data_IF_114372104083
#
_entry.id   IF_114372104083
#
_cell.length_a   1.000
_cell.length_b   1.000
_cell.length_c   1.000
_cell.angle_alpha   90.00
_cell.angle_beta   90.00
_cell.angle_gamma   90.00
#
_symmetry.space_group_name_H-M   'P 1'
#
loop_
_entity.id
_entity.type
_entity.pdbx_description
1 polymer ?
#
# COMPACT_ATOMS: atom_id res chain seq x y z
N UNK A 1 37.86 -16.69 17.05
CA UNK A 1 37.06 -14.84 16.47
C UNK A 1 36.37 -15.02 17.84
N UNK A 2 36.13 -13.35 18.34
CA UNK A 2 34.64 -13.06 19.35
C UNK A 2 33.58 -13.63 18.79
N UNK A 3 33.36 -13.45 17.58
CA UNK A 3 32.17 -14.29 16.87
C UNK A 3 31.56 -15.38 17.33
N UNK A 4 32.86 -16.46 16.82
CA UNK A 4 33.22 -17.73 17.07
C UNK A 4 32.30 -17.94 18.69
N UNK A 5 32.68 -17.37 19.18
CA UNK A 5 32.01 -17.10 20.86
C UNK A 5 30.94 -16.95 21.01
N UNK A 6 30.66 -16.33 20.34
CA UNK A 6 29.36 -15.64 20.43
C UNK A 6 28.08 -16.56 19.68
N UNK A 7 28.77 -17.04 18.74
CA UNK A 7 27.69 -18.25 18.06
C UNK A 7 27.73 -19.73 18.71
N UNK A 8 28.74 -19.94 19.71
CA UNK A 8 28.77 -21.13 21.06
C UNK A 8 28.32 -20.90 22.32
N UNK A 9 28.02 -19.68 22.28
CA UNK A 9 26.88 -19.30 23.81
C UNK A 9 25.84 -18.95 23.47
N UNK A 10 25.54 -18.83 22.12
CA UNK A 10 24.13 -18.96 21.59
C UNK A 10 23.10 -20.48 21.06
N UNK A 11 24.24 -20.84 20.98
CA UNK A 11 24.34 -22.67 20.15
C UNK A 11 23.96 -23.12 21.96
N UNK A 12 24.69 -23.14 23.04
CA UNK A 12 23.63 -23.59 24.58
C UNK A 12 22.88 -23.31 24.65
N UNK A 13 22.36 -22.53 24.40
CA UNK A 13 20.75 -21.53 25.28
C UNK A 13 19.57 -22.52 25.02
N UNK A 14 19.29 -22.92 25.94
CA UNK A 14 17.87 -24.34 25.94
C UNK A 14 17.01 -23.81 25.20
N UNK A 15 16.50 -22.72 25.37
CA UNK A 15 15.05 -21.97 24.92
C UNK A 15 14.97 -21.46 23.14
N UNK A 16 14.31 -22.86 22.96
CA UNK A 16 14.54 -22.46 21.07
C UNK A 16 14.38 -21.10 20.77
N UNK A 17 12.99 -20.56 21.34
CA UNK A 17 12.57 -19.42 20.17
C UNK A 17 13.72 -17.99 20.61
N UNK A 18 13.64 -18.05 22.20
CA UNK A 18 14.97 -17.24 21.75
C UNK A 18 16.61 -17.13 21.49
N UNK A 19 17.05 -18.51 21.19
CA UNK A 19 18.24 -18.97 20.38
C UNK A 19 18.13 -18.11 18.82
N UNK A 20 16.72 -18.89 18.10
CA UNK A 20 16.49 -18.53 16.91
C UNK A 20 16.26 -16.86 16.87
N UNK A 21 15.62 -16.67 17.54
CA UNK A 21 15.67 -14.76 17.53
C UNK A 21 16.75 -14.59 18.04
N UNK A 22 17.90 -14.66 18.64
CA UNK A 22 19.58 -14.12 19.00
C UNK A 22 20.15 -14.37 17.93
N UNK A 23 19.81 -15.88 16.86
CA UNK A 23 20.35 -16.03 15.69
C UNK A 23 20.61 -14.91 14.34
N UNK A 24 19.01 -14.35 14.76
CA UNK A 24 18.77 -13.59 13.01
C UNK A 24 19.06 -12.48 14.03
N UNK A 25 19.29 -11.74 15.09
CA UNK A 25 19.48 -10.41 15.66
C UNK A 25 21.20 -10.23 15.77
N UNK A 26 22.04 -11.44 15.56
CA UNK A 26 22.87 -11.48 15.65
C UNK A 26 23.94 -11.16 13.79
N UNK A 27 22.87 -11.17 13.12
CA UNK A 27 23.49 -11.18 11.83
C UNK A 27 23.82 -9.43 11.69
N UNK A 28 24.66 -9.02 10.58
CA UNK A 28 25.64 -8.17 10.74
C UNK A 28 25.69 -7.54 9.56
N UNK A 29 25.46 -6.26 8.95
CA UNK A 29 26.17 -5.47 7.60
C UNK A 29 26.76 -6.15 6.82
N UNK A 30 27.48 -6.78 7.18
CA UNK A 30 29.09 -6.92 7.22
C UNK A 30 29.07 -8.77 6.33
N UNK A 31 28.75 -9.12 7.05
CA UNK A 31 28.19 -10.86 6.42
C UNK A 31 26.69 -11.39 7.24
N UNK A 32 26.39 -12.11 5.70
CA UNK A 32 25.35 -13.08 6.15
C UNK A 32 25.41 -13.82 7.64
N UNK A 33 24.44 -14.55 8.04
CA UNK A 33 24.52 -15.01 9.16
C UNK A 33 24.70 -16.71 8.63
N UNK A 34 25.74 -17.78 8.73
CA UNK A 34 24.82 -18.93 8.64
C UNK A 34 23.71 -19.11 8.70
N UNK A 35 22.48 -18.67 8.29
CA UNK A 35 21.29 -19.20 9.03
C UNK A 35 20.82 -20.38 8.04
N UNK A 36 21.55 -21.64 8.54
CA UNK A 36 21.32 -23.49 8.29
C UNK A 36 19.83 -23.58 8.19
N UNK A 37 19.66 -22.88 9.47
CA UNK A 37 17.79 -23.01 9.59
C UNK A 37 17.15 -21.64 9.90
N UNK A 38 16.29 -21.19 9.07
CA UNK A 38 15.49 -20.03 9.05
C UNK A 38 13.98 -20.05 9.36
N UNK A 39 13.74 -19.46 10.64
CA UNK A 39 12.61 -19.47 11.38
C UNK A 39 12.05 -18.09 11.37
N UNK A 40 10.64 -18.35 12.06
CA UNK A 40 9.87 -16.81 12.36
C UNK A 40 10.42 -16.06 13.10
N UNK A 41 11.31 -16.82 14.28
CA UNK A 41 11.67 -16.28 15.02
C UNK A 41 13.58 -15.57 14.93
N UNK A 42 13.74 -16.16 13.97
CA UNK A 42 15.09 -15.75 13.00
C UNK A 42 14.87 -15.14 12.39
N UNK A 43 13.75 -14.81 11.43
CA UNK A 43 13.46 -13.33 10.78
C UNK A 43 13.06 -12.09 12.02
N UNK A 44 12.20 -12.66 12.52
CA UNK A 44 11.81 -11.24 14.05
C UNK A 44 13.04 -11.08 14.59
N UNK A 45 14.35 -11.86 14.70
CA UNK A 45 15.80 -11.55 15.18
C UNK A 45 16.53 -10.46 14.16
N UNK A 46 16.33 -10.83 12.85
CA UNK A 46 17.08 -10.25 11.99
C UNK A 46 16.31 -8.96 11.68
N UNK A 47 14.36 -8.87 11.46
CA UNK A 47 14.39 -7.84 11.39
C UNK A 47 14.27 -6.62 12.72
N UNK A 48 14.55 -7.18 13.63
CA UNK A 48 15.04 -6.13 14.77
C UNK A 48 16.30 -5.58 14.73
N UNK A 49 17.26 -6.70 14.45
CA UNK A 49 18.73 -5.79 14.23
C UNK A 49 18.47 -5.09 12.51
N UNK A 50 17.77 -5.30 11.52
CA UNK A 50 18.80 -4.70 10.32
C UNK A 50 17.59 -4.32 9.72
N UNK A 51 16.98 -3.19 9.29
CA UNK A 51 16.15 -2.23 8.16
C UNK A 51 16.66 -2.67 6.59
N UNK A 52 15.73 -3.49 5.80
CA UNK A 52 15.92 -3.77 4.53
C UNK A 52 16.99 -5.55 4.68
N UNK A 53 17.29 -5.46 3.53
CA UNK A 53 18.35 -7.10 3.43
C UNK A 53 19.66 -6.85 2.99
N UNK A 54 20.27 -7.79 3.28
CA UNK A 54 21.85 -7.73 3.11
C UNK A 54 21.35 -8.68 1.32
N UNK A 55 22.40 -8.45 0.62
CA UNK A 55 22.74 -8.67 -0.93
C UNK A 55 22.64 -10.26 -0.75
N UNK A 56 21.98 -11.16 -1.01
CA UNK A 56 21.96 -12.47 -0.94
C UNK A 56 20.97 -13.38 0.41
N UNK A 57 20.61 -12.56 1.28
CA UNK A 57 19.65 -12.67 1.98
C UNK A 57 18.43 -12.72 2.10
N UNK A 58 17.92 -12.32 0.54
CA UNK A 58 16.37 -12.45 0.36
C UNK A 58 15.77 -13.63 -0.07
N UNK A 59 16.58 -14.49 -0.95
CA UNK A 59 16.05 -15.86 -1.05
C UNK A 59 15.95 -16.74 -0.08
N UNK A 60 16.95 -16.71 1.27
CA UNK A 60 17.11 -17.60 2.30
C UNK A 60 15.48 -17.55 3.50
N UNK A 61 14.77 -16.22 3.36
CA UNK A 61 13.96 -15.48 3.88
C UNK A 61 12.36 -16.47 3.17
N UNK A 62 12.51 -16.05 2.13
CA UNK A 62 11.51 -16.33 0.93
C UNK A 62 10.22 -17.53 1.48
N UNK A 63 10.18 -18.34 2.32
CA UNK A 63 9.96 -19.71 2.45
C UNK A 63 8.99 -19.21 4.03
N UNK A 64 9.94 -18.06 4.68
CA UNK A 64 9.62 -18.23 6.10
C UNK A 64 8.41 -16.15 5.95
N UNK A 65 8.79 -15.61 4.85
CA UNK A 65 7.98 -14.45 4.46
C UNK A 65 6.80 -15.20 3.54
N UNK A 66 6.50 -15.98 3.20
CA UNK A 66 5.50 -16.72 2.82
C UNK A 66 4.29 -17.57 3.65
N UNK A 67 4.99 -17.95 4.68
CA UNK A 67 4.48 -18.34 5.79
C UNK A 67 3.99 -17.34 6.86
N UNK A 68 4.97 -16.00 6.99
CA UNK A 68 4.04 -15.16 7.94
C UNK A 68 2.87 -13.93 7.11
N UNK A 69 3.18 -14.46 6.00
CA UNK A 69 2.05 -13.60 4.92
C UNK A 69 0.93 -14.54 5.00
N UNK A 70 0.73 -16.03 4.85
CA UNK A 70 -0.29 -16.63 5.16
C UNK A 70 -0.74 -17.03 6.73
N UNK A 71 0.16 -16.62 7.46
CA UNK A 71 -0.74 -16.51 9.12
C UNK A 71 -1.02 -15.53 9.54
N UNK A 72 -1.11 -14.35 8.03
CA UNK A 72 -1.23 -12.82 8.88
C UNK A 72 -0.80 -12.70 9.85
N UNK A 73 0.96 -12.96 9.94
CA UNK A 73 1.84 -12.35 11.66
C UNK A 73 2.66 -11.29 11.10
N UNK A 74 1.73 -9.78 10.75
CA UNK A 74 3.06 -8.37 10.47
C UNK A 74 2.86 -7.67 11.84
N UNK A 75 3.88 -7.50 12.49
CA UNK A 75 3.96 -7.33 13.82
C UNK A 75 4.95 -5.80 13.57
N UNK A 76 5.20 -4.68 13.92
CA UNK A 76 6.33 -3.43 14.16
C UNK A 76 7.49 -3.84 14.00
N UNK A 77 8.18 -5.05 14.49
CA UNK A 77 9.10 -5.39 14.75
C UNK A 77 9.43 -6.02 12.76
N UNK A 78 9.01 -6.59 12.39
CA UNK A 78 8.87 -7.24 11.15
C UNK A 78 8.01 -6.56 9.57
N UNK A 79 7.32 -5.69 10.05
CA UNK A 79 6.63 -5.09 8.73
C UNK A 79 7.28 -4.71 7.41
N UNK A 80 8.34 -4.18 8.19
CA UNK A 80 8.95 -3.12 7.10
C UNK A 80 9.79 -4.08 5.95
N UNK A 81 10.46 -5.16 6.76
CA UNK A 81 11.39 -6.31 5.94
C UNK A 81 10.61 -7.06 5.33
N UNK A 82 9.57 -7.80 6.11
CA UNK A 82 8.18 -8.59 5.17
C UNK A 82 7.74 -7.76 4.33
N UNK A 83 7.75 -6.82 3.99
CA UNK A 83 6.90 -5.98 3.18
C UNK A 83 8.34 -5.77 1.59
N UNK A 84 9.39 -5.66 2.41
CA UNK A 84 10.29 -5.56 1.17
C UNK A 84 10.69 -6.94 0.50
N UNK A 85 10.52 -7.88 1.68
CA UNK A 85 10.88 -9.43 1.11
C UNK A 85 10.00 -9.81 0.14
N UNK A 86 8.48 -9.42 0.38
CA UNK A 86 7.54 -9.66 -0.40
C UNK A 86 7.16 -8.81 -1.87
N UNK A 87 7.54 -7.64 -1.66
CA UNK A 87 8.21 -6.74 -3.25
C UNK A 87 8.93 -7.20 -3.85
N UNK A 88 10.13 -8.11 -3.37
CA UNK A 88 11.45 -8.28 -3.98
C UNK A 88 11.52 -9.71 -4.48
N UNK A 89 10.63 -10.31 -3.85
CA UNK A 89 10.70 -11.87 -3.68
C UNK A 89 9.55 -12.95 -3.77
N UNK A 90 8.40 -12.45 -3.49
CA UNK A 90 7.22 -13.45 -3.34
C UNK A 90 6.32 -12.74 -4.80
N UNK A 91 5.92 -13.70 -5.35
CA UNK A 91 4.64 -13.25 -6.22
C UNK A 91 3.21 -13.52 -5.57
N UNK A 92 2.67 -13.11 -5.29
CA UNK A 92 1.39 -12.79 -4.66
C UNK A 92 0.12 -13.62 -5.54
N UNK A 93 1.01 -13.73 -7.16
CA UNK A 93 -0.03 -14.36 -7.88
C UNK A 93 -0.41 -16.33 -7.99
N UNK A 94 1.01 -16.34 -7.66
CA UNK A 94 0.96 -17.49 -7.31
C UNK A 94 0.31 -18.98 -7.04
N UNK A 95 -0.30 -19.89 -7.60
CA UNK A 95 -1.42 -20.92 -7.76
C UNK A 95 -1.15 -21.29 -6.02
N UNK A 96 -0.27 -21.85 -5.50
CA UNK A 96 0.42 -21.74 -4.37
C UNK A 96 0.23 -20.89 -2.86
N UNK A 97 0.44 -19.44 -3.38
CA UNK A 97 0.17 -18.43 -2.27
C UNK A 97 -1.05 -18.14 -1.55
N UNK A 98 -0.85 -18.48 -0.29
CA UNK A 98 -2.13 -18.12 0.80
C UNK A 98 -1.67 -17.02 1.76
N UNK A 99 -2.43 -16.01 1.22
CA UNK A 99 -2.24 -14.86 1.71
C UNK A 99 -3.33 -14.38 2.77
N UNK A 100 -3.59 -14.07 4.40
CA UNK A 100 -4.33 -13.96 5.17
C UNK A 100 -4.23 -11.85 4.59
N UNK A 101 -5.38 -11.95 3.52
CA UNK A 101 -5.93 -10.43 3.45
C UNK A 101 -6.70 -9.99 4.13
N UNK A 102 -7.28 -10.21 5.29
CA UNK A 102 -7.97 -9.66 6.80
C UNK A 102 -7.51 -9.32 7.49
N UNK A 103 -6.22 -9.94 8.13
CA UNK A 103 -5.48 -9.52 9.12
C UNK A 103 -4.29 -8.56 8.75
N UNK A 104 -3.75 -8.24 7.70
CA UNK A 104 -2.23 -7.83 7.38
C UNK A 104 -2.83 -6.22 6.83
N UNK A 105 -2.41 -5.43 7.29
CA UNK A 105 -2.55 -3.86 6.87
C UNK A 105 -1.52 -3.96 5.77
N UNK A 106 -2.20 -3.57 4.47
CA UNK A 106 -1.23 -3.35 3.30
C UNK A 106 -0.95 -2.25 2.89
N UNK A 107 -1.75 -0.92 3.81
CA UNK A 107 -1.35 0.27 3.31
C UNK A 107 0.10 0.97 4.15
N UNK A 108 0.97 0.10 4.58
CA UNK A 108 2.22 0.47 4.28
C UNK A 108 3.18 -0.29 3.52
N UNK A 109 2.57 -0.86 2.98
CA UNK A 109 3.46 -1.88 1.63
C UNK A 109 3.07 -0.48 0.20
N UNK A 110 2.19 0.14 0.26
CA UNK A 110 1.95 1.48 -0.48
C UNK A 110 3.01 2.83 -0.33
N UNK A 111 2.91 2.53 0.96
CA UNK A 111 4.31 4.09 1.35
C UNK A 111 5.35 3.43 0.69
N UNK A 112 5.60 2.19 0.73
CA UNK A 112 7.16 1.83 0.47
C UNK A 112 7.18 1.78 -1.13
N UNK A 113 5.86 1.50 -1.68
CA UNK A 113 6.10 1.44 -3.25
C UNK A 113 6.29 3.15 -3.71
N UNK A 114 5.20 3.97 -2.93
CA UNK A 114 5.14 5.68 -3.50
C UNK A 114 6.44 5.94 -3.28
N UNK A 115 7.36 6.05 -1.87
CA UNK A 115 8.80 6.34 -1.72
C UNK A 115 10.11 6.02 -2.44
N UNK A 116 9.84 4.69 -2.55
CA UNK A 116 10.86 3.92 -3.38
C UNK A 116 11.41 4.88 -4.93
N UNK A 117 12.67 5.33 -4.48
CA UNK A 117 13.20 5.37 -6.22
C UNK A 117 13.25 3.50 -6.79
N UNK A 118 13.27 2.73 -6.11
CA UNK A 118 13.45 1.49 -7.20
C UNK A 118 12.30 1.19 -7.11
N UNK A 119 12.35 0.42 -8.66
CA UNK A 119 11.16 -0.84 -8.86
C UNK A 119 11.34 -2.44 -8.03
N UNK A 120 10.27 -2.57 -7.67
CA UNK A 120 10.66 -3.92 -6.81
C UNK A 120 9.54 -5.02 -8.07
N UNK A 121 10.85 -6.28 -8.25
CA UNK A 121 10.16 -7.36 -9.09
C UNK A 121 8.53 -7.85 -8.89
N UNK A 122 8.17 -7.56 -7.76
CA UNK A 122 6.73 -7.72 -7.67
C UNK A 122 5.48 -6.80 -7.68
N UNK A 123 6.05 -5.71 -7.48
CA UNK A 123 5.27 -4.19 -7.49
C UNK A 123 4.01 -4.55 -8.17
N UNK A 124 3.96 -4.48 -9.21
CA UNK A 124 3.10 -4.72 -10.29
C UNK A 124 1.35 -5.46 -9.65
N UNK A 125 1.88 -6.90 -9.31
CA UNK A 125 1.41 -8.26 -8.99
C UNK A 125 1.12 -7.63 -7.60
N UNK A 126 1.71 -6.93 -6.59
CA UNK A 126 1.35 -6.57 -5.38
C UNK A 126 -0.04 -5.65 -5.13
N UNK A 127 0.33 -4.72 -6.15
CA UNK A 127 -0.51 -3.28 -5.80
C UNK A 127 -2.35 -4.26 -6.57
N UNK A 128 -1.96 -4.59 -7.62
CA UNK A 128 -2.98 -5.42 -7.80
C UNK A 128 -3.45 -6.30 -7.09
N UNK A 129 -3.38 -7.28 -6.85
CA UNK A 129 -3.99 -7.98 -5.52
C UNK A 129 -4.54 -7.47 -4.50
N UNK A 130 -3.27 -6.66 -3.46
CA UNK A 130 -4.27 -5.33 -2.54
C UNK A 130 -5.60 -5.07 -3.02
N UNK A 131 -5.40 -4.69 -4.11
CA UNK A 131 -6.71 -3.35 -4.81
C UNK A 131 -8.02 -4.94 -4.93
N UNK A 132 -7.44 -5.90 -5.63
CA UNK A 132 -8.61 -6.82 -5.84
C UNK A 132 -9.47 -7.54 -4.39
N UNK A 133 -8.34 -7.84 -3.22
CA UNK A 133 -8.76 -8.22 -2.10
C UNK A 133 -9.31 -6.81 -1.63
N UNK A 134 -9.28 -5.87 -1.81
CA UNK A 134 -10.25 -4.29 -0.39
C UNK A 134 -11.24 -4.57 -1.34
N UNK A 135 -12.29 -4.81 -0.35
CA UNK A 135 -13.66 -4.50 -0.59
C UNK A 135 -14.20 -3.38 0.15
N UNK A 136 -13.02 -2.91 1.43
CA UNK A 136 -13.68 -1.34 2.23
C UNK A 136 -13.12 -0.24 1.53
N UNK A 137 -12.73 -0.22 0.08
CA UNK A 137 -12.21 0.88 -0.51
C UNK A 137 -11.62 1.35 0.03
N UNK A 138 -10.60 0.75 1.06
CA UNK A 138 -8.53 1.50 1.52
C UNK A 138 -8.19 1.49 0.51
N UNK A 139 -8.04 0.73 -0.18
CA UNK A 139 -6.89 0.85 -1.70
C UNK A 139 -6.87 2.26 -1.79
N UNK A 140 -8.47 2.57 -2.81
CA UNK A 140 -8.08 3.81 -3.29
C UNK A 140 -8.18 5.26 -2.39
N UNK A 141 -8.83 5.21 -1.38
CA UNK A 141 -8.61 5.85 0.28
C UNK A 141 -7.08 6.11 0.62
N UNK A 142 -6.46 5.22 0.46
CA UNK A 142 -4.95 5.42 0.93
C UNK A 142 -4.28 6.35 -0.48
N UNK A 143 -4.29 5.38 -1.28
CA UNK A 143 -3.79 6.64 -2.35
C UNK A 143 -4.23 7.76 -2.66
N UNK A 144 -5.60 7.61 -2.53
CA UNK A 144 -6.03 9.12 -1.97
C UNK A 144 -4.75 9.97 -1.14
N UNK A 145 -4.74 9.01 -0.13
CA UNK A 145 -3.87 10.37 0.86
C UNK A 145 -2.54 10.57 0.74
N UNK A 146 -2.16 9.33 0.17
CA UNK A 146 -0.56 9.00 -0.19
C UNK A 146 0.04 10.03 -1.26
N UNK A 147 -1.08 10.09 -2.39
CA UNK A 147 -0.64 11.12 -3.92
C UNK A 147 -0.30 12.56 -3.12
N UNK A 148 -1.19 12.88 -2.22
CA UNK A 148 -1.12 14.18 -1.32
C UNK A 148 0.49 14.32 -0.64
N UNK A 149 1.26 13.37 0.23
CA UNK A 149 1.97 13.73 0.29
C UNK A 149 3.41 14.14 -0.11
N UNK A 150 4.46 14.90 0.31
CA UNK A 150 5.53 15.42 -0.46
C UNK A 150 6.54 14.30 -0.46
N UNK A 151 6.62 13.22 0.31
CA UNK A 151 7.47 11.98 0.30
C UNK A 151 7.05 11.15 -1.32
N UNK A 152 5.73 10.99 -1.28
CA UNK A 152 5.48 10.07 -2.78
C UNK A 152 6.15 10.79 -4.01
N UNK A 153 6.65 10.05 -4.51
CA UNK A 153 7.32 9.99 -5.98
C UNK A 153 6.25 10.17 -7.30
N UNK A 154 6.67 11.29 -7.78
CA UNK A 154 5.38 11.40 -9.18
C UNK A 154 4.54 10.06 -9.99
N UNK A 155 6.13 9.57 -10.03
CA UNK A 155 5.93 8.68 -11.40
C UNK A 155 5.53 7.09 -10.89
N UNK A 156 5.58 6.89 -9.51
CA UNK A 156 5.12 6.02 -8.62
C UNK A 156 3.79 6.27 -8.79
N UNK A 157 3.15 7.37 -8.26
CA UNK A 157 2.10 7.71 -8.88
C UNK A 157 1.18 7.47 -9.60
N UNK A 158 1.92 7.86 -10.86
CA UNK A 158 1.18 7.74 -11.95
C UNK A 158 1.24 6.06 -12.20
N UNK A 159 1.89 5.51 -12.25
CA UNK A 159 2.43 3.37 -12.13
C UNK A 159 1.28 3.28 -10.89
N UNK A 160 1.10 3.60 -10.47
CA UNK A 160 -0.18 3.16 -8.90
C UNK A 160 -1.76 3.49 -9.53
N UNK A 161 -2.27 4.84 -10.52
CA UNK A 161 -2.94 5.22 -11.12
C UNK A 161 -3.17 4.46 -12.25
N UNK A 162 -2.19 4.05 -12.87
CA UNK A 162 -2.19 3.74 -14.13
C UNK A 162 -2.85 1.99 -13.75
N UNK A 163 -1.79 1.28 -13.20
CA UNK A 163 -2.66 -0.24 -12.33
C UNK A 163 -4.19 -0.13 -11.87
N UNK A 164 -4.24 0.76 -11.32
CA UNK A 164 -5.33 0.92 -10.80
C UNK A 164 -6.75 1.19 -11.79
N UNK A 165 -6.54 1.79 -13.00
CA UNK A 165 -7.29 2.37 -13.83
C UNK A 165 -7.81 0.91 -14.83
N UNK A 166 -6.24 0.12 -15.11
CA UNK A 166 -6.59 -1.29 -15.88
C UNK A 166 -7.66 -2.17 -15.24
N UNK A 167 -7.37 -2.25 -14.05
CA UNK A 167 -8.22 -2.98 -13.17
C UNK A 167 -9.30 -2.93 -12.51
N UNK A 168 -9.83 -1.22 -12.59
CA UNK A 168 -10.82 -0.85 -11.96
C UNK A 168 -11.97 -1.74 -12.04
N UNK A 169 -12.53 -2.14 -13.10
CA UNK A 169 -13.88 -2.76 -13.55
C UNK A 169 -13.52 -3.78 -12.47
N UNK A 170 -13.01 -5.12 -11.97
CA UNK A 170 -12.96 -5.40 -10.74
C UNK A 170 -12.61 -4.84 -9.30
N UNK A 171 -12.12 -4.48 -9.10
CA UNK A 171 -12.30 -3.34 -7.56
C UNK A 171 -13.82 -3.48 -7.42
N UNK A 172 -13.73 -4.01 -6.34
CA UNK A 172 -15.34 -3.88 -5.62
C UNK A 172 -15.51 -2.84 -4.29
N UNK A 173 -13.96 -2.43 -4.04
CA UNK A 173 -14.23 -1.26 -2.85
C UNK A 173 -15.01 -0.28 -3.65
N UNK A 174 -15.70 0.85 -2.44
CA UNK A 174 -16.10 2.03 -2.67
C UNK A 174 -15.36 2.70 -1.62
N UNK A 175 -14.83 4.25 -2.15
CA UNK A 175 -13.96 5.11 -1.97
C UNK A 175 -14.43 5.55 -1.05
N UNK A 176 -14.02 6.07 -0.18
CA UNK A 176 -14.64 7.34 0.50
C UNK A 176 -13.48 8.79 0.32
N UNK A 177 -13.75 9.78 -0.29
CA UNK A 177 -13.35 10.90 -0.44
C UNK A 177 -13.49 12.19 -0.11
N UNK A 178 -13.85 11.69 0.92
CA UNK A 178 -14.38 13.05 2.33
C UNK A 178 -12.48 13.60 2.23
N UNK A 179 -11.27 12.88 2.37
CA UNK A 179 -9.91 13.41 2.37
C UNK A 179 -9.32 14.48 1.15
N UNK A 180 -10.27 13.92 0.06
CA UNK A 180 -10.03 14.37 -1.30
C UNK A 180 -9.93 16.12 -1.30
N UNK A 181 -11.44 16.55 -0.41
CA UNK A 181 -11.59 18.38 -0.78
C UNK A 181 -10.20 19.04 -0.05
N UNK A 182 -9.53 18.49 1.27
CA UNK A 182 -8.46 19.25 1.48
C UNK A 182 -6.99 18.76 1.27
N UNK A 183 -6.93 17.39 0.53
CA UNK A 183 -5.62 17.47 -0.38
C UNK A 183 -5.83 18.50 -1.37
N UNK A 184 -6.70 18.49 -2.00
CA UNK A 184 -7.01 19.02 -3.70
C UNK A 184 -6.67 20.49 -3.05
N UNK A 185 -7.22 21.15 -1.88
CA UNK A 185 -6.65 22.58 -1.57
C UNK A 185 -5.65 22.93 -1.20
N UNK A 186 -4.90 22.24 -0.43
CA UNK A 186 -3.55 22.30 0.42
C UNK A 186 -2.79 21.72 -0.47
N UNK A 187 -2.74 21.05 -1.64
CA UNK A 187 -1.52 20.50 -2.57
C UNK A 187 -1.46 21.55 -3.51
N UNK A 188 0.43 21.67 -3.27
CA UNK A 188 0.97 23.08 -4.13
C UNK A 188 1.62 22.28 -5.45
N UNK A 189 1.80 21.57 -5.39
CA UNK A 189 2.77 21.05 -6.83
C UNK A 189 1.29 20.37 -7.59
N UNK A 190 1.22 21.03 -8.66
CA UNK A 190 0.73 21.10 -10.07
C UNK A 190 0.20 19.51 -10.39
N UNK A 191 1.44 18.80 -10.57
CA UNK A 191 1.47 17.52 -11.28
C UNK A 191 0.86 16.38 -9.93
N UNK A 192 1.15 16.62 -8.77
CA UNK A 192 -0.03 15.60 -7.82
C UNK A 192 -1.33 16.24 -7.95
N UNK A 193 -1.61 17.29 -7.80
CA UNK A 193 -2.95 18.29 -7.96
C UNK A 193 -3.51 17.34 -9.17
N UNK A 194 -2.82 16.89 -10.58
CA UNK A 194 -3.48 16.72 -11.57
C UNK A 194 -3.62 15.24 -11.35
N UNK A 195 -2.66 13.91 -10.87
CA UNK A 195 -2.81 13.11 -10.05
C UNK A 195 -4.10 12.84 -9.62
N UNK A 196 -4.59 13.74 -8.29
CA UNK A 196 -5.75 13.50 -7.16
C UNK A 196 -6.97 13.93 -8.58
N UNK A 197 -6.99 14.54 -9.42
CA UNK A 197 -8.17 14.80 -9.97
C UNK A 197 -8.70 13.44 -10.96
N UNK A 198 -7.16 13.22 -11.75
CA UNK A 198 -7.39 12.16 -12.54
C UNK A 198 -8.12 10.58 -11.13
N UNK A 199 -7.83 10.87 -10.16
CA UNK A 199 -8.28 9.15 -9.45
C UNK A 199 -9.43 9.87 -9.17
N UNK A 200 -9.76 11.09 -9.08
CA UNK A 200 -11.31 11.47 -8.61
C UNK A 200 -12.18 11.49 -9.59
N UNK A 201 -11.87 11.23 -11.04
CA UNK A 201 -12.85 10.86 -12.16
C UNK A 201 -12.91 9.28 -12.54
N UNK A 202 -11.62 8.84 -12.62
CA UNK A 202 -11.57 7.71 -12.36
C UNK A 202 -12.52 6.72 -11.15
N UNK A 203 -12.57 7.15 -10.66
CA UNK A 203 -13.69 6.52 -9.27
C UNK A 203 -15.17 6.88 -9.44
N UNK A 204 -15.53 7.98 -10.05
CA UNK A 204 -16.91 8.25 -10.79
C UNK A 204 -16.99 7.33 -11.72
N UNK A 205 -16.72 7.72 -12.64
CA UNK A 205 -16.38 6.79 -14.06
C UNK A 205 -16.84 5.76 -14.19
N UNK A 206 -15.98 5.02 -12.95
CA UNK A 206 -16.24 3.76 -12.75
C UNK A 206 -17.61 3.51 -11.45
N UNK A 207 -17.70 4.41 -11.15
CA UNK A 207 -19.01 4.41 -9.99
C UNK A 207 -18.53 3.61 -8.46
N UNK A 208 -17.52 4.10 -8.36
CA UNK A 208 -16.67 3.64 -7.26
C UNK A 208 -16.72 4.11 -5.85
N UNK A 209 -17.10 5.29 -6.21
CA UNK A 209 -16.88 6.76 -4.73
C UNK A 209 -18.50 5.91 -4.06
N UNK A 210 -17.73 5.97 -2.68
CA UNK A 210 -18.87 5.70 -1.72
C UNK A 210 -19.95 6.80 -1.40
N UNK A 211 -21.27 6.63 -1.02
CA UNK A 211 -22.37 7.15 -1.16
C UNK A 211 -22.26 8.04 0.44
N UNK A 212 -22.02 9.25 1.07
CA UNK A 212 -22.20 9.65 1.77
C UNK A 212 -23.11 10.39 2.36
N UNK A 213 -23.53 10.87 3.34
CA UNK A 213 -24.73 11.63 3.76
C UNK A 213 -23.99 13.26 4.06
N UNK A 214 -22.62 13.40 3.41
CA UNK A 214 -22.35 14.64 3.03
C UNK A 214 -22.33 14.44 1.89
N UNK A 215 -22.33 14.09 0.60
CA UNK A 215 -21.66 13.94 -0.17
C UNK A 215 -22.05 15.26 -1.52
N UNK A 216 -23.31 16.07 -1.56
CA UNK A 216 -23.65 16.97 -2.47
C UNK A 216 -21.96 17.92 -1.53
N UNK A 217 -22.03 18.26 0.02
CA UNK A 217 -21.11 19.24 -0.04
C UNK A 217 -19.32 18.95 0.10
N UNK A 218 -20.01 18.01 0.12
CA UNK A 218 -17.98 17.00 -0.26
C UNK A 218 -17.71 17.43 -1.94
N UNK A 219 -18.37 17.34 -2.95
CA UNK A 219 -18.31 17.51 -4.38
C UNK A 219 -18.46 18.40 -4.26
N UNK A 220 -19.04 19.83 -3.75
CA UNK A 220 -19.03 21.25 -3.88
C UNK A 220 -17.53 21.73 -4.15
N UNK A 221 -17.12 21.13 -2.51
CA UNK A 221 -16.07 21.57 -1.86
C UNK A 221 -14.68 21.02 -3.26
N UNK A 222 -15.12 20.19 -3.75
CA UNK A 222 -14.07 19.28 -4.67
C UNK A 222 -14.24 20.21 -5.78
N UNK A 223 -15.64 20.15 -6.54
CA UNK A 223 -15.72 21.41 -7.75
C UNK A 223 -14.92 22.51 -7.54
N UNK A 224 -14.97 23.35 -6.47
CA UNK A 224 -14.11 24.33 -6.28
C UNK A 224 -12.79 24.47 -7.01
N UNK A 225 -12.16 23.24 -6.46
CA UNK A 225 -11.09 23.44 -6.81
C UNK A 225 -10.43 22.82 -8.35
N UNK A 226 -11.96 21.84 -9.16
CA UNK A 226 -11.36 21.82 -10.49
C UNK A 226 -11.31 22.83 -11.38
N UNK A 227 -10.42 22.79 -12.82
CA UNK A 227 -10.72 23.80 -13.46
C UNK A 227 -11.66 23.73 -14.27
N UNK A 228 -12.08 24.22 -14.89
CA UNK A 228 -13.37 25.23 -15.65
C UNK A 228 -14.40 23.64 -16.20
N UNK A 229 -13.41 23.35 -17.03
CA UNK A 229 -13.83 22.11 -18.36
C UNK A 229 -13.72 20.91 -17.15
N UNK A 230 -12.80 20.42 -15.92
CA UNK A 230 -13.55 19.72 -14.81
C UNK A 230 -14.89 19.75 -14.38
N UNK A 231 -14.98 21.10 -14.20
CA UNK A 231 -16.26 21.34 -13.09
C UNK A 231 -17.61 20.89 -14.08
N UNK A 232 -17.68 21.39 -15.35
CA UNK A 232 -18.25 21.01 -16.14
C UNK A 232 -19.13 19.68 -16.84
N UNK A 233 -17.66 18.52 -16.79
CA UNK A 233 -17.75 17.16 -16.73
C UNK A 233 -18.19 16.81 -15.55
N UNK A 234 -17.73 17.32 -14.30
CA UNK A 234 -18.66 16.52 -13.08
C UNK A 234 -19.73 16.66 -12.68
N UNK A 235 -20.25 17.93 -13.05
CA UNK A 235 -21.69 18.18 -13.41
C UNK A 235 -22.68 17.37 -14.03
N UNK A 236 -22.45 17.51 -15.69
CA UNK A 236 -22.90 16.73 -16.15
C UNK A 236 -22.90 15.23 -16.42
N UNK A 237 -21.88 14.11 -14.80
CA UNK A 237 -21.46 13.29 -15.04
C UNK A 237 -23.23 11.92 -14.52
N UNK A 238 -22.96 11.33 -15.29
CA UNK A 238 -23.97 10.12 -14.58
C UNK A 238 -24.14 9.47 -13.56
N UNK A 239 -23.39 9.40 -13.40
CA UNK A 239 -22.73 8.35 -12.23
C UNK A 239 -22.93 8.90 -11.13
N UNK A 240 -22.71 10.45 -10.70
CA UNK A 240 -23.38 11.22 -9.65
C UNK A 240 -24.87 10.83 -9.06
N UNK A 241 -25.49 10.13 -9.96
CA UNK A 241 -27.15 9.30 -9.27
C UNK A 241 -26.72 8.22 -8.42
N UNK A 242 -25.51 7.85 -8.93
CA UNK A 242 -24.70 6.78 -7.92
C UNK A 242 -24.83 6.89 -6.09
N UNK A 243 -24.27 8.88 -6.22
CA UNK A 243 -23.62 9.08 -4.79
C UNK A 243 -24.67 10.11 -4.41
N UNK A 244 -25.56 10.60 -5.30
CA UNK A 244 -26.45 11.55 -5.28
C UNK A 244 -27.69 11.68 -5.08
N UNK A 245 -29.17 12.22 -4.49
CA UNK A 245 -30.36 12.50 -5.03
C UNK A 245 -30.63 13.41 -6.37
N UNK A 246 -31.32 13.40 -6.99
CA UNK A 246 -31.62 14.62 -8.00
C UNK A 246 -31.67 15.60 -7.63
N UNK A 247 -32.11 16.26 -6.45
CA UNK A 247 -31.66 17.58 -6.21
C UNK A 247 -30.94 17.84 -6.35
N UNK A 248 -29.99 17.14 -5.00
CA UNK A 248 -28.24 17.57 -4.95
C UNK A 248 -27.67 17.44 -6.20
N UNK A 249 -28.40 16.57 -7.43
CA UNK A 249 -27.74 16.72 -8.71
C UNK A 249 -27.63 18.27 -9.23
N UNK A 250 -28.59 19.21 -9.18
CA UNK A 250 -29.41 20.66 -9.22
C UNK A 250 -28.97 21.32 -8.66
N UNK A 251 -28.70 20.81 -7.67
CA UNK A 251 -27.62 22.31 -7.12
C UNK A 251 -26.51 21.90 -7.28
N UNK A 252 -25.46 21.18 -7.45
CA UNK A 252 -24.25 20.63 -7.99
C UNK A 252 -24.39 21.32 -9.68
N UNK A 253 -24.77 21.48 -9.99
CA UNK A 253 -25.14 22.17 -11.45
C UNK A 253 -25.14 23.56 -11.47
N UNK A 254 -26.00 24.10 -10.66
CA UNK A 254 -26.04 25.34 -10.22
C UNK A 254 -24.90 26.31 -9.70
N UNK A 255 -23.76 25.46 -9.11
CA UNK A 255 -22.68 26.18 -8.76
C UNK A 255 -21.56 26.26 -9.94
N UNK A 256 -21.95 25.50 -11.60
CA UNK A 256 -20.58 25.96 -12.64
C UNK A 256 -21.18 27.23 -12.84
N UNK A 257 -22.35 28.22 -12.64
CA UNK A 257 -22.85 29.22 -13.12
C UNK A 257 -22.08 30.34 -12.47
#
# INVERSE_FOLDING_TARGET
SKRGVIKEIVSKVSFDQFREFTQGALTTTDNSADLENVTINTFQGYSFSISGFMKGDLDKFKLIGQELLKKGYVNNVNQNNLFLLALSKINPSDEEMEINWNNINFSWMLVFVLQSESEFEYEEEWLREIMLHDKEGNFGRDILYYLDEDSTLLFKGEKILQIFGENIADYKGKVNIHSLTDSLKEQKNREKKDLLIKLFFLLLENSKIEKSYFGSSTLLSIMQQLPLESKKRLAGHANLSTVLSPLEIDELKRAID
#
